data_IF_569450273463
#
_entry.id   IF_569450273463
#
_cell.length_a   1.000
_cell.length_b   1.000
_cell.length_c   1.000
_cell.angle_alpha   90.00
_cell.angle_beta   90.00
_cell.angle_gamma   90.00
#
_symmetry.space_group_name_H-M   'P 1'
#
loop_
_entity.id
_entity.type
_entity.pdbx_description
1 polymer ?
#
# COMPACT_ATOMS: atom_id res chain seq x y z
N UNK A 1 -19.44 -40.35 54.40
CA UNK A 1 -18.30 -40.77 53.59
C UNK A 1 -18.97 -40.60 52.00
N UNK A 2 -18.24 -39.57 51.64
CA UNK A 2 -18.98 -39.25 50.06
C UNK A 2 -20.39 -38.94 49.78
N UNK A 3 -20.68 -37.58 49.04
CA UNK A 3 -20.53 -36.43 48.03
C UNK A 3 -20.07 -37.23 46.95
N UNK A 4 -20.93 -36.84 45.81
CA UNK A 4 -20.64 -35.47 44.83
C UNK A 4 -22.17 -36.05 43.36
N UNK A 5 -22.21 -34.65 43.85
CA UNK A 5 -23.14 -33.73 42.73
C UNK A 5 -23.15 -34.53 40.98
N UNK A 6 -24.65 -34.70 40.72
CA UNK A 6 -25.26 -34.33 39.66
C UNK A 6 -25.06 -32.69 38.84
N UNK A 7 -23.95 -32.98 37.98
CA UNK A 7 -24.18 -31.89 37.46
C UNK A 7 -24.91 -31.18 36.19
N UNK A 8 -25.50 -30.53 36.20
CA UNK A 8 -26.05 -29.67 35.04
C UNK A 8 -24.60 -28.26 34.13
N UNK A 9 -24.74 -29.25 33.37
CA UNK A 9 -23.27 -28.38 32.81
C UNK A 9 -23.57 -28.46 30.81
N UNK A 10 -24.75 -28.58 30.44
CA UNK A 10 -24.52 -28.64 28.75
C UNK A 10 -25.30 -27.25 28.78
N UNK A 11 -24.34 -26.13 28.27
CA UNK A 11 -24.94 -24.40 27.37
C UNK A 11 -24.12 -23.79 28.19
N UNK A 12 -22.97 -23.71 27.29
CA UNK A 12 -22.16 -22.28 27.82
C UNK A 12 -21.01 -22.05 26.17
N UNK A 13 -21.12 -22.56 25.37
CA UNK A 13 -20.26 -22.22 24.30
C UNK A 13 -20.93 -21.15 22.94
N UNK A 14 -22.24 -21.25 22.83
CA UNK A 14 -22.71 -20.21 21.96
C UNK A 14 -23.17 -19.00 22.16
N UNK A 15 -22.44 -18.36 22.74
CA UNK A 15 -22.48 -16.63 22.96
C UNK A 15 -21.44 -15.82 23.11
N UNK A 16 -20.17 -16.33 22.08
CA UNK A 16 -18.90 -15.39 22.62
C UNK A 16 -18.76 -15.22 20.80
N UNK A 17 -18.99 -15.41 20.32
CA UNK A 17 -19.10 -15.41 18.59
C UNK A 17 -19.33 -13.97 18.16
N UNK A 18 -20.84 -14.01 18.31
CA UNK A 18 -21.82 -13.15 17.90
C UNK A 18 -21.80 -11.95 18.61
N UNK A 19 -21.25 -11.55 19.92
CA UNK A 19 -21.29 -10.71 20.31
C UNK A 19 -19.97 -9.63 20.27
N UNK A 20 -18.68 -10.49 19.29
CA UNK A 20 -17.59 -9.83 19.40
C UNK A 20 -17.72 -9.47 17.67
N UNK A 21 -18.46 -9.79 16.92
CA UNK A 21 -19.07 -9.74 15.64
C UNK A 21 -20.17 -8.19 15.70
N UNK A 22 -20.91 -8.21 16.98
CA UNK A 22 -21.72 -7.44 17.03
C UNK A 22 -21.20 -6.05 17.80
N UNK A 23 -19.99 -6.27 18.38
CA UNK A 23 -19.03 -5.27 18.98
C UNK A 23 -18.34 -4.53 17.69
N UNK A 24 -17.99 -5.35 16.78
CA UNK A 24 -17.44 -4.37 15.69
C UNK A 24 -18.11 -3.81 14.96
N UNK A 25 -19.09 -4.30 14.75
CA UNK A 25 -20.40 -3.40 13.69
C UNK A 25 -20.79 -2.57 14.53
N UNK A 26 -21.02 -2.50 15.91
CA UNK A 26 -21.40 -1.39 16.59
C UNK A 26 -20.45 -0.33 16.20
N UNK A 27 -19.10 -0.39 16.68
CA UNK A 27 -18.12 0.10 17.21
C UNK A 27 -17.93 1.06 14.89
N UNK A 28 -18.45 -0.36 14.22
CA UNK A 28 -17.99 0.79 12.87
C UNK A 28 -19.32 2.07 12.52
N UNK A 29 -20.45 1.05 13.09
CA UNK A 29 -21.63 2.22 12.86
C UNK A 29 -21.41 3.51 13.71
N UNK A 30 -21.01 3.65 14.77
CA UNK A 30 -20.30 4.87 15.58
C UNK A 30 -19.73 5.46 15.22
N UNK A 31 -18.47 5.25 14.24
CA UNK A 31 -17.60 5.96 13.51
C UNK A 31 -18.17 5.81 12.20
N UNK A 32 -19.05 5.43 11.19
CA UNK A 32 -20.09 5.97 10.23
C UNK A 32 -20.95 7.20 10.97
N UNK A 33 -21.76 6.80 11.74
CA UNK A 33 -22.31 8.15 12.30
C UNK A 33 -21.92 9.87 12.48
N UNK A 34 -20.11 9.19 13.10
CA UNK A 34 -19.37 10.22 13.86
C UNK A 34 -19.20 10.99 12.09
N UNK A 35 -18.87 10.54 11.08
CA UNK A 35 -18.64 10.84 9.45
C UNK A 35 -19.39 11.52 9.17
N UNK A 36 -20.96 11.31 9.34
CA UNK A 36 -22.00 11.61 8.66
C UNK A 36 -22.63 12.60 9.58
N UNK A 37 -22.02 12.91 10.61
CA UNK A 37 -22.27 14.18 11.22
C UNK A 37 -21.58 15.34 11.05
N UNK A 38 -20.08 14.86 11.06
CA UNK A 38 -19.28 15.85 10.33
C UNK A 38 -19.51 16.46 9.01
N UNK A 39 -19.92 15.54 8.24
CA UNK A 39 -20.09 15.93 6.97
C UNK A 39 -21.62 16.56 6.43
N UNK A 40 -22.93 16.29 7.59
CA UNK A 40 -24.01 17.00 7.65
C UNK A 40 -23.77 18.46 8.52
N UNK A 41 -22.69 18.26 9.71
CA UNK A 41 -22.40 19.51 10.27
C UNK A 41 -22.07 20.40 9.77
N UNK A 42 -21.77 20.49 8.12
CA UNK A 42 -21.30 21.99 7.61
C UNK A 42 -21.29 23.00 7.88
N UNK A 43 -20.52 24.06 8.49
CA UNK A 43 -20.65 25.42 8.89
C UNK A 43 -20.75 25.46 10.34
N UNK A 44 -19.66 25.00 11.32
CA UNK A 44 -19.25 26.30 12.28
C UNK A 44 -18.00 25.87 13.08
N UNK A 45 -16.86 25.31 13.03
CA UNK A 45 -16.02 25.43 13.81
C UNK A 45 -14.36 25.50 13.12
N UNK A 46 -14.31 26.74 12.34
CA UNK A 46 -12.95 27.07 11.64
C UNK A 46 -12.03 26.57 12.85
N UNK A 47 -11.08 25.72 12.96
CA UNK A 47 -10.13 25.89 14.08
C UNK A 47 -8.83 24.32 13.47
N UNK A 48 -9.56 23.05 13.09
CA UNK A 48 -8.64 21.99 12.74
C UNK A 48 -9.35 21.07 11.70
N UNK A 49 -9.05 21.20 10.66
CA UNK A 49 -9.87 20.65 10.07
C UNK A 49 -8.77 19.36 9.43
N UNK A 50 -9.61 18.02 9.15
CA UNK A 50 -9.29 16.70 9.33
C UNK A 50 -8.19 17.13 8.28
N UNK A 51 -6.48 16.82 9.03
CA UNK A 51 -5.82 16.85 7.77
C UNK A 51 -5.55 15.88 6.71
N UNK A 52 -5.06 16.03 5.49
CA UNK A 52 -5.09 15.39 4.51
C UNK A 52 -4.86 13.43 4.96
N UNK A 53 -3.67 13.91 5.57
CA UNK A 53 -2.51 12.77 6.34
C UNK A 53 -3.34 11.73 7.10
N UNK A 54 -4.47 12.50 7.51
CA UNK A 54 -4.91 11.69 8.42
C UNK A 54 -6.32 10.64 7.99
N UNK A 55 -6.31 11.19 6.92
CA UNK A 55 -7.53 10.12 5.72
C UNK A 55 -6.90 9.23 5.13
N UNK A 56 -5.47 9.66 4.75
CA UNK A 56 -4.77 8.61 3.88
C UNK A 56 -4.16 6.86 4.69
N UNK A 57 -4.21 7.29 5.92
CA UNK A 57 -3.39 6.26 6.43
C UNK A 57 -4.78 5.09 6.52
N UNK A 58 -5.67 4.84 6.00
CA UNK A 58 -6.03 3.78 5.97
C UNK A 58 -7.18 3.22 4.49
N UNK A 59 -7.23 4.55 3.53
CA UNK A 59 -8.00 4.86 2.28
C UNK A 59 -7.27 5.27 0.98
N UNK A 60 -6.41 4.29 0.84
CA UNK A 60 -5.77 4.84 -0.81
C UNK A 60 -6.71 5.76 -1.30
N UNK A 61 -6.67 6.50 -2.01
CA UNK A 61 -7.26 7.48 -2.75
C UNK A 61 -7.13 6.69 -4.32
N UNK A 62 -8.55 6.27 -5.10
CA UNK A 62 -8.09 5.98 -6.60
C UNK A 62 -6.88 7.38 -7.17
N UNK A 63 -5.88 6.65 -7.77
CA UNK A 63 -4.82 7.32 -8.45
C UNK A 63 -3.85 7.38 -7.33
N UNK A 64 -3.80 7.19 -5.96
CA UNK A 64 -2.57 7.51 -5.13
C UNK A 64 -1.88 6.52 -5.49
N UNK A 65 -0.63 6.72 -5.63
CA UNK A 65 0.27 6.02 -6.59
C UNK A 65 1.86 5.91 -5.14
N UNK A 66 1.39 6.91 -4.42
CA UNK A 66 2.82 7.78 -3.50
C UNK A 66 2.76 6.95 -2.46
N UNK A 67 1.24 6.59 -1.58
CA UNK A 67 1.08 6.12 -0.04
C UNK A 67 1.22 4.82 0.08
N UNK A 68 0.87 3.79 -1.21
CA UNK A 68 1.02 2.26 -0.75
C UNK A 68 2.50 1.91 -0.91
N UNK A 69 3.61 2.35 -0.76
CA UNK A 69 4.85 1.91 -1.09
C UNK A 69 5.78 2.56 0.57
N UNK A 70 4.84 3.44 2.02
CA UNK A 70 5.30 3.64 2.96
C UNK A 70 5.18 2.52 3.78
N UNK A 71 6.39 2.67 4.69
CA UNK A 71 6.74 1.09 5.26
C UNK A 71 6.28 -0.37 5.09
N UNK A 72 6.53 -0.31 3.21
CA UNK A 72 7.10 -1.80 3.23
C UNK A 72 7.95 -2.55 3.10
N UNK A 73 9.42 -1.53 3.43
CA UNK A 73 10.43 -2.41 4.31
C UNK A 73 10.84 -1.92 5.44
N UNK A 74 11.04 -2.51 6.58
CA UNK A 74 11.23 -1.82 7.88
C UNK A 74 12.20 -3.02 8.20
N UNK A 75 12.95 -4.38 7.63
CA UNK A 75 13.38 -5.13 8.26
C UNK A 75 15.01 -4.88 8.26
N UNK A 76 15.78 -5.22 8.68
CA UNK A 76 17.76 -4.91 9.08
C UNK A 76 17.97 -5.91 7.65
N UNK A 77 17.20 -6.32 7.11
CA UNK A 77 17.35 -7.46 5.91
C UNK A 77 17.19 -6.47 4.64
N UNK A 78 16.70 -5.58 4.88
CA UNK A 78 16.04 -4.77 3.49
C UNK A 78 16.76 -3.26 3.78
N UNK A 79 17.88 -3.51 4.87
CA UNK A 79 18.77 -2.10 4.36
C UNK A 79 20.06 -2.54 3.61
N UNK A 80 20.20 -4.13 3.60
CA UNK A 80 21.25 -4.26 2.45
C UNK A 80 20.92 -5.00 1.54
N UNK A 81 19.71 -4.91 1.02
CA UNK A 81 19.95 -5.62 -0.02
C UNK A 81 20.29 -5.53 -1.45
N UNK A 82 20.23 -7.19 -2.14
CA UNK A 82 20.86 -6.87 -3.55
C UNK A 82 20.16 -6.16 -4.46
N UNK A 83 20.91 -5.53 -5.40
CA UNK A 83 19.88 -5.32 -6.49
C UNK A 83 19.30 -6.28 -6.88
N UNK A 84 18.09 -6.40 -8.17
CA UNK A 84 17.29 -6.68 -8.64
C UNK A 84 16.96 -6.17 -10.19
N UNK A 85 16.41 -7.52 -10.64
CA UNK A 85 15.78 -6.66 -12.09
C UNK A 85 17.10 -6.24 -13.05
N UNK A 86 16.49 -5.35 -13.59
CA UNK A 86 17.78 -4.38 -14.29
C UNK A 86 19.44 -3.52 -13.61
N UNK A 87 18.83 -3.23 -12.52
CA UNK A 87 19.87 -3.02 -11.81
C UNK A 87 21.00 -4.29 -11.46
N UNK A 88 20.17 -5.51 -11.29
CA UNK A 88 21.65 -6.46 -10.75
C UNK A 88 22.28 -7.01 -12.44
N UNK A 89 21.37 -6.66 -13.57
CA UNK A 89 22.27 -7.21 -15.40
C UNK A 89 23.00 -6.32 -15.54
N UNK A 90 23.05 -4.89 -14.46
CA UNK A 90 23.92 -3.99 -15.12
C UNK A 90 25.36 -3.89 -13.96
N UNK A 91 25.12 -4.14 -12.83
CA UNK A 91 26.35 -4.86 -11.77
C UNK A 91 27.57 -4.99 -12.64
N UNK A 92 28.96 -4.30 -12.75
CA UNK A 92 29.97 -4.57 -13.00
C UNK A 92 30.72 -6.01 -12.29
N UNK A 93 30.76 -7.23 -12.68
CA UNK A 93 31.45 -8.13 -11.78
C UNK A 93 32.49 -7.66 -11.25
N UNK A 94 33.32 -6.77 -11.36
CA UNK A 94 34.39 -6.69 -10.73
C UNK A 94 34.59 -4.99 -9.57
N UNK A 95 33.21 -4.69 -9.81
CA UNK A 95 32.71 -4.05 -8.70
C UNK A 95 32.62 -4.16 -7.14
N UNK A 96 32.56 -3.82 -6.26
CA UNK A 96 32.23 -4.21 -4.87
C UNK A 96 30.27 -4.07 -5.11
N UNK A 97 30.00 -5.00 -4.52
CA UNK A 97 28.23 -5.72 -4.52
C UNK A 97 27.84 -4.09 -3.83
N UNK A 98 27.03 -3.63 -4.91
CA UNK A 98 26.19 -2.32 -4.36
C UNK A 98 25.43 -2.18 -3.10
N UNK A 99 25.02 -2.29 -2.13
CA UNK A 99 24.05 -2.42 -1.01
C UNK A 99 23.01 -1.56 -1.05
N UNK A 100 21.97 -1.89 -1.43
CA UNK A 100 20.85 -0.78 -1.57
C UNK A 100 20.08 -0.90 -0.20
N UNK A 101 19.41 0.47 0.52
CA UNK A 101 18.89 0.75 1.73
C UNK A 101 17.37 0.80 1.08
N UNK A 102 16.89 -0.30 1.50
CA UNK A 102 15.20 -0.21 1.06
C UNK A 102 14.34 0.76 1.97
N UNK A 103 14.65 0.65 3.06
CA UNK A 103 14.27 1.64 4.34
C UNK A 103 14.37 2.92 3.64
N UNK A 104 15.42 3.48 3.09
CA UNK A 104 15.50 4.99 2.82
C UNK A 104 14.20 5.66 2.27
N UNK A 105 14.21 7.04 2.54
CA UNK A 105 13.24 7.90 2.05
C UNK A 105 13.67 7.76 0.25
N UNK A 106 14.61 7.94 0.28
CA UNK A 106 15.26 7.64 -1.65
C UNK A 106 15.00 6.82 -2.33
N UNK A 107 14.95 5.33 -1.53
CA UNK A 107 14.18 4.01 -2.13
C UNK A 107 12.74 4.14 -2.20
N UNK A 108 12.09 4.83 -1.35
CA UNK A 108 10.81 5.18 -1.38
C UNK A 108 9.94 5.80 -2.39
N UNK A 109 10.86 6.80 -2.89
CA UNK A 109 10.38 7.93 -4.35
C UNK A 109 10.79 7.13 -5.25
N UNK A 110 12.05 6.14 -4.87
CA UNK A 110 12.66 5.56 -6.36
C UNK A 110 11.55 4.47 -6.92
N UNK A 111 10.87 3.91 -6.10
CA UNK A 111 10.06 2.45 -6.18
C UNK A 111 8.39 3.71 -6.01
N UNK A 112 8.21 4.47 -5.95
CA UNK A 112 6.99 5.50 -6.22
C UNK A 112 7.15 5.83 -7.67
N UNK A 113 8.49 6.40 -8.15
CA UNK A 113 8.90 6.67 -9.39
C UNK A 113 8.33 5.33 -10.09
N UNK A 114 9.30 3.96 -10.05
CA UNK A 114 8.69 2.90 -10.96
C UNK A 114 7.27 2.64 -11.31
N UNK A 115 6.74 3.14 -10.04
CA UNK A 115 4.82 2.71 -9.89
C UNK A 115 4.66 2.98 -11.20
N UNK A 116 5.43 4.74 -11.15
CA UNK A 116 4.16 5.61 -12.27
C UNK A 116 4.65 5.24 -13.67
N UNK A 117 5.89 4.71 -14.20
CA UNK A 117 6.06 4.84 -14.97
C UNK A 117 5.76 3.45 -15.62
N UNK A 118 5.54 2.17 -14.62
CA UNK A 118 4.82 0.73 -14.64
C UNK A 118 3.15 0.91 -14.93
N UNK A 119 2.83 2.43 -14.09
CA UNK A 119 1.44 2.56 -14.75
C UNK A 119 1.59 2.95 -15.93
N UNK A 120 2.14 4.10 -16.51
CA UNK A 120 1.94 4.55 -18.06
C UNK A 120 2.44 3.50 -18.91
N UNK A 121 2.94 2.46 -18.96
CA UNK A 121 3.29 0.91 -19.84
C UNK A 121 1.85 0.51 -19.76
N UNK A 122 1.27 0.00 -18.77
CA UNK A 122 -0.20 -0.80 -18.32
C UNK A 122 -1.08 0.14 -19.01
N UNK A 123 -0.92 1.51 -19.22
CA UNK A 123 -1.69 2.56 -20.02
C UNK A 123 -2.09 2.36 -21.35
N UNK A 124 -0.84 2.47 -22.05
CA UNK A 124 -0.60 1.68 -23.21
C UNK A 124 -0.83 0.77 -23.91
N UNK A 125 -0.43 -0.23 -22.82
CA UNK A 125 -0.52 -1.68 -23.28
C UNK A 125 -2.33 -1.81 -23.14
N UNK A 126 -2.95 -1.18 -22.37
CA UNK A 126 -4.26 -0.96 -22.19
C UNK A 126 -4.97 -0.40 -23.62
N UNK A 127 -4.37 0.53 -24.15
CA UNK A 127 -4.76 1.38 -24.86
C UNK A 127 -4.83 0.55 -26.75
N UNK A 128 -4.04 -0.06 -26.42
CA UNK A 128 -3.56 -1.32 -27.82
C UNK A 128 -4.73 -2.15 -27.50
N UNK A 129 -5.80 -2.47 -26.50
CA UNK A 129 -6.49 -3.52 -26.53
C UNK A 129 -7.36 -3.25 -27.24
N UNK A 130 -8.17 -3.70 -28.10
CA UNK A 130 -9.26 -3.57 -29.21
C UNK A 130 -10.60 -3.70 -28.04
N UNK A 131 -11.13 -2.52 -28.27
CA UNK A 131 -12.31 -2.40 -27.11
C UNK A 131 -13.49 -2.71 -27.92
N UNK A 132 -13.83 -3.98 -27.98
CA UNK A 132 -15.24 -4.34 -28.25
C UNK A 132 -16.63 -3.58 -27.49
N UNK A 133 -17.44 -2.75 -28.18
CA UNK A 133 -18.43 -2.21 -27.19
C UNK A 133 -18.57 -1.12 -26.73
N UNK A 134 -20.23 -0.60 -26.60
CA UNK A 134 -20.34 0.78 -25.67
C UNK A 134 -19.63 0.94 -24.19
N UNK A 135 -18.64 2.18 -24.43
CA UNK A 135 -17.66 2.11 -22.82
C UNK A 135 -18.72 2.44 -21.90
N UNK A 136 -19.31 1.54 -20.64
CA UNK A 136 -19.73 1.98 -19.71
C UNK A 136 -18.88 2.71 -18.73
N UNK A 137 -19.52 3.81 -18.34
CA UNK A 137 -18.27 4.53 -17.11
C UNK A 137 -18.16 4.17 -16.24
N UNK A 138 -18.92 3.21 -15.73
CA UNK A 138 -18.68 2.26 -14.25
C UNK A 138 -17.84 1.17 -14.57
N UNK A 139 -17.37 0.56 -15.90
CA UNK A 139 -16.53 -0.15 -16.27
C UNK A 139 -15.16 0.41 -16.54
N UNK A 140 -15.31 1.60 -17.17
CA UNK A 140 -13.94 2.63 -17.28
C UNK A 140 -13.10 2.14 -15.48
N UNK A 141 -14.19 3.13 -14.77
CA UNK A 141 -13.57 3.63 -13.38
C UNK A 141 -13.09 1.96 -12.90
N UNK A 142 -13.91 1.09 -12.99
CA UNK A 142 -13.40 -0.40 -12.32
C UNK A 142 -11.54 -0.60 -12.81
N UNK A 143 -11.80 -0.89 -14.06
CA UNK A 143 -10.66 -1.25 -14.81
C UNK A 143 -9.55 -0.03 -14.73
N UNK A 144 -9.93 0.79 -14.15
CA UNK A 144 -8.76 1.61 -13.95
C UNK A 144 -8.27 1.88 -12.28
N UNK A 145 -9.33 1.30 -11.36
CA UNK A 145 -8.90 0.82 -9.63
C UNK A 145 -8.10 -0.58 -10.08
N UNK A 146 -8.39 -1.11 -10.94
CA UNK A 146 -7.79 -2.71 -11.01
C UNK A 146 -6.44 -2.43 -11.59
N UNK A 147 -6.00 -1.93 -12.66
CA UNK A 147 -5.00 -1.51 -13.21
C UNK A 147 -3.95 -0.77 -12.33
N UNK A 148 -4.48 0.20 -11.38
CA UNK A 148 -3.92 0.88 -10.25
C UNK A 148 -3.14 -0.25 -9.17
N UNK A 149 -4.26 -1.09 -8.95
CA UNK A 149 -3.68 -2.20 -7.87
C UNK A 149 -2.91 -3.02 -8.96
N UNK A 150 -2.85 -3.83 -9.91
CA UNK A 150 -2.02 -4.45 -10.55
C UNK A 150 -0.83 -3.69 -10.90
N UNK A 151 -0.31 -2.14 -10.99
CA UNK A 151 0.85 -1.25 -11.43
C UNK A 151 1.05 -1.96 -9.85
N UNK A 152 0.67 -1.35 -8.84
CA UNK A 152 1.50 -1.83 -6.99
C UNK A 152 2.13 -2.79 -6.86
N UNK A 153 1.33 -4.19 -7.10
CA UNK A 153 1.66 -5.25 -7.13
C UNK A 153 2.90 -5.44 -8.04
N UNK A 154 2.92 -5.04 -9.29
CA UNK A 154 4.02 -5.49 -10.35
C UNK A 154 5.14 -4.75 -9.51
N UNK A 155 5.03 -3.57 -9.06
CA UNK A 155 5.92 -2.89 -8.17
C UNK A 155 6.90 -3.56 -7.34
N UNK A 156 5.50 -3.61 -6.44
CA UNK A 156 6.31 -4.07 -4.95
C UNK A 156 6.90 -5.88 -5.19
N UNK A 157 6.23 -6.38 -6.05
CA UNK A 157 7.14 -8.01 -6.77
C UNK A 157 7.60 -8.49 -7.46
N UNK A 158 7.51 -8.09 -8.46
CA UNK A 158 8.04 -8.24 -9.75
C UNK A 158 8.71 -6.82 -10.56
N UNK A 159 8.90 -6.06 -9.80
CA UNK A 159 9.98 -4.91 -10.06
C UNK A 159 10.82 -4.86 -11.19
N UNK A 160 11.02 -4.05 -12.38
CA UNK A 160 11.56 -3.83 -13.55
C UNK A 160 13.11 -3.55 -12.51
N UNK A 161 12.88 -3.49 -11.93
CA UNK A 161 14.72 -3.14 -11.20
C UNK A 161 15.03 -1.57 -11.07
N UNK A 162 13.98 -0.99 -11.94
CA UNK A 162 14.37 0.69 -12.02
C UNK A 162 14.46 1.29 -11.12
N UNK A 163 13.60 1.17 -10.02
CA UNK A 163 13.84 1.59 -8.29
C UNK A 163 15.19 1.60 -8.09
N UNK A 164 15.78 0.40 -7.87
CA UNK A 164 16.99 -0.26 -7.76
C UNK A 164 18.06 0.78 -8.46
N UNK A 165 17.80 0.95 -9.99
CA UNK A 165 19.12 1.71 -10.68
C UNK A 165 19.06 3.50 -10.37
N UNK A 166 18.31 3.73 -10.29
CA UNK A 166 17.37 5.24 -9.84
C UNK A 166 18.40 5.26 -8.47
N UNK A 167 18.14 4.63 -7.32
CA UNK A 167 18.63 4.60 -6.08
C UNK A 167 20.36 4.50 -6.17
N UNK A 168 20.49 3.60 -6.91
CA UNK A 168 22.30 3.29 -7.36
C UNK A 168 22.66 4.76 -7.71
N UNK A 169 22.07 5.66 -8.81
CA UNK A 169 22.45 6.00 -9.79
C UNK A 169 22.65 7.74 -8.42
N UNK A 170 21.42 7.85 -7.61
CA UNK A 170 21.65 9.18 -6.84
C UNK A 170 22.28 9.09 -5.59
N UNK A 171 22.08 7.58 -4.79
CA UNK A 171 23.38 7.49 -3.85
C UNK A 171 24.66 7.48 -4.05
N UNK A 172 25.28 6.91 -5.48
CA UNK A 172 26.47 6.89 -5.48
C UNK A 172 27.23 8.29 -6.11
N UNK A 173 26.14 9.32 -7.13
CA UNK A 173 25.75 10.64 -7.60
C UNK A 173 26.61 11.59 -6.38
N UNK A 174 26.41 11.38 -5.37
CA UNK A 174 26.01 12.10 -3.96
C UNK A 174 27.10 12.08 -3.31
N UNK A 175 28.01 10.76 -3.46
CA UNK A 175 29.41 10.63 -2.69
C UNK A 175 30.56 10.79 -3.11
N UNK A 176 30.45 11.57 -5.02
CA UNK A 176 31.70 12.22 -5.60
C UNK A 176 31.95 13.77 -5.60
N UNK A 177 31.13 14.54 -4.80
CA UNK A 177 31.02 16.12 -4.37
C UNK A 177 32.54 16.09 -2.99
N UNK A 178 33.25 15.81 -3.10
CA UNK A 178 34.16 15.86 -1.80
C UNK A 178 35.58 15.12 -2.45
N UNK A 179 36.00 15.95 -3.18
CA UNK A 179 37.64 15.70 -3.62
C UNK A 179 38.06 17.12 -4.78
#
# INVERSE_FOLDING_TARGET
MNTISNAPGLGAFTNGLGALEGARISSEKGKFDSLVGEISAGGKKAGEGLSSSQVSEAGRLNGDWTSGFSGSFSSQADKNALPRGAAANQANPNAKPMTIDRTSKLYEKSMEFENYLVKQMLSEMRKTVMKSGNEDNAKKIYEDMLFDEYSTMMTKNAGFGLADQIYLQLSNGGANDNS
#
